data_IF_546280787884
#
_entry.id   IF_546280787884
#
_cell.length_a   1.000
_cell.length_b   1.000
_cell.length_c   1.000
_cell.angle_alpha   90.00
_cell.angle_beta   90.00
_cell.angle_gamma   90.00
#
_symmetry.space_group_name_H-M   'P 1'
#
loop_
_entity.id
_entity.type
_entity.pdbx_description
1 polymer ?
#
# COMPACT_ATOMS: atom_id res chain seq x y z
N UNK A 1 14.02 -0.55 14.53
CA UNK A 1 13.19 -0.91 13.87
C UNK A 1 12.41 -1.00 14.96
N UNK A 2 11.12 0.14 14.54
CA UNK A 2 9.73 -0.68 15.45
C UNK A 2 9.20 -0.79 14.82
N UNK A 3 8.39 -2.25 15.52
CA UNK A 3 7.95 -3.00 14.40
C UNK A 3 6.23 -2.73 14.37
N UNK A 4 5.80 -1.63 13.85
CA UNK A 4 4.88 -0.57 14.13
C UNK A 4 3.82 -1.13 12.72
N UNK A 5 2.85 -2.33 13.18
CA UNK A 5 1.44 -2.38 11.99
C UNK A 5 0.78 -0.88 11.58
N UNK A 6 0.80 -0.73 10.31
CA UNK A 6 -0.37 0.22 9.93
C UNK A 6 -1.13 -0.71 8.91
N UNK A 7 -2.27 0.69 9.38
CA UNK A 7 -3.40 0.01 8.59
C UNK A 7 -4.23 1.36 8.26
N UNK A 8 -4.66 1.43 7.03
CA UNK A 8 -5.36 2.31 5.86
C UNK A 8 -6.27 1.38 4.99
N UNK A 9 -7.55 2.49 4.75
CA UNK A 9 -8.91 1.70 4.02
C UNK A 9 -9.06 2.49 2.90
N UNK A 10 -8.13 1.22 1.63
CA UNK A 10 -8.28 2.02 0.41
C UNK A 10 -9.77 2.01 -0.21
N UNK A 11 -10.33 2.59 -1.10
CA UNK A 11 -11.42 3.16 -1.53
C UNK A 11 -11.68 3.70 -3.34
N UNK A 12 -12.43 2.84 -3.78
CA UNK A 12 -12.59 3.54 -5.42
C UNK A 12 -12.83 4.69 -5.11
N UNK A 13 -12.41 5.61 -5.83
CA UNK A 13 -12.78 7.23 -6.03
C UNK A 13 -12.34 7.89 -7.54
N UNK A 14 -13.59 7.90 -8.40
CA UNK A 14 -13.44 8.81 -9.96
C UNK A 14 -12.54 7.68 -10.56
N UNK A 15 -12.55 6.43 -10.39
CA UNK A 15 -12.20 5.19 -10.95
C UNK A 15 -10.75 5.23 -10.43
N UNK A 16 -9.96 5.56 -9.55
CA UNK A 16 -8.92 5.60 -8.98
C UNK A 16 -9.20 4.63 -7.69
N UNK A 17 -7.95 4.34 -7.00
CA UNK A 17 -7.68 3.65 -5.39
C UNK A 17 -7.03 5.11 -4.78
N UNK A 18 -7.88 5.58 -3.81
CA UNK A 18 -7.23 6.27 -3.25
C UNK A 18 -7.88 6.05 -1.71
N UNK A 19 -7.05 6.64 -0.38
CA UNK A 19 -7.62 5.98 0.80
C UNK A 19 -7.28 7.71 1.55
N UNK A 20 -7.58 7.64 2.62
CA UNK A 20 -7.44 8.91 3.63
C UNK A 20 -6.92 8.19 4.93
N UNK A 21 -6.52 9.09 5.69
CA UNK A 21 -6.09 8.99 7.42
C UNK A 21 -6.15 10.56 7.85
N UNK A 22 -7.55 10.65 8.29
CA UNK A 22 -7.75 11.93 9.93
C UNK A 22 -6.29 12.10 10.51
N UNK A 23 -5.59 11.17 11.49
CA UNK A 23 -4.30 11.25 12.15
C UNK A 23 -3.35 12.01 11.56
N UNK A 24 -3.03 11.70 10.03
CA UNK A 24 -1.92 11.84 9.25
C UNK A 24 -2.82 13.10 8.30
N UNK A 25 -3.70 13.81 8.45
CA UNK A 25 -4.67 15.05 7.34
C UNK A 25 -4.72 14.33 6.08
N UNK A 26 -4.33 13.38 5.22
CA UNK A 26 -5.00 12.51 4.44
C UNK A 26 -5.71 12.55 4.05
N UNK A 27 -6.68 13.09 2.91
CA UNK A 27 -7.71 13.37 2.24
C UNK A 27 -7.31 12.88 0.91
N UNK A 28 -7.74 11.62 0.82
CA UNK A 28 -8.08 11.30 -0.84
C UNK A 28 -7.06 10.98 -2.04
N UNK A 29 -5.94 10.71 -1.15
CA UNK A 29 -4.46 10.49 -1.42
C UNK A 29 -4.35 9.41 -2.98
N UNK A 30 -4.19 9.62 -4.04
CA UNK A 30 -4.34 8.10 -4.76
C UNK A 30 -3.58 7.77 -4.65
N UNK A 31 -3.69 6.60 -5.15
CA UNK A 31 -2.31 5.50 -5.37
C UNK A 31 -2.24 5.63 -6.61
N UNK A 32 -0.89 5.89 -7.41
CA UNK A 32 -0.58 6.07 -8.70
C UNK A 32 0.18 5.23 -9.47
N UNK A 33 1.18 5.12 -10.86
CA UNK A 33 2.42 4.85 -11.16
C UNK A 33 2.47 3.07 -10.66
N UNK A 34 1.87 2.65 -10.73
CA UNK A 34 1.90 1.09 -10.90
C UNK A 34 1.49 -0.02 -9.46
N UNK A 35 0.99 0.63 -8.93
CA UNK A 35 0.55 1.14 -7.19
C UNK A 35 -1.01 0.51 -7.81
N UNK A 36 -2.00 0.77 -8.28
CA UNK A 36 -3.20 0.49 -8.71
C UNK A 36 -2.86 -1.09 -9.56
N UNK A 37 -2.68 -1.21 -9.90
CA UNK A 37 -2.46 -2.39 -11.13
C UNK A 37 -1.93 -3.55 -9.86
N UNK A 38 -1.26 -3.13 -8.87
CA UNK A 38 -0.55 -3.82 -7.42
C UNK A 38 -1.80 -4.12 -6.62
N UNK A 39 -2.22 -3.55 -6.08
CA UNK A 39 -3.67 -3.39 -5.51
C UNK A 39 -4.39 -4.62 -6.14
N UNK A 40 -4.90 -3.95 -7.59
CA UNK A 40 -5.83 -4.89 -8.14
C UNK A 40 -5.70 -6.43 -8.05
N UNK A 41 -3.97 -6.80 -8.25
CA UNK A 41 -3.92 -8.10 -7.78
C UNK A 41 -3.78 -8.90 -6.79
N UNK A 42 -3.33 -7.74 -5.65
CA UNK A 42 -3.30 -8.07 -4.28
C UNK A 42 -5.14 -8.83 -3.16
N UNK A 43 -6.10 -7.42 -4.29
CA UNK A 43 -7.60 -8.07 -3.87
C UNK A 43 -8.33 -8.94 -4.51
N UNK A 44 -7.39 -9.45 -5.35
CA UNK A 44 -8.36 -10.24 -6.21
C UNK A 44 -9.12 -11.21 -5.95
N UNK A 45 -9.24 -11.73 -5.06
CA UNK A 45 -9.67 -12.81 -4.14
C UNK A 45 -10.42 -12.56 -2.86
N UNK A 46 -10.68 -11.12 -2.84
CA UNK A 46 -11.57 -10.07 -1.97
C UNK A 46 -12.76 -10.04 -2.57
N UNK A 47 -13.82 -10.62 -1.73
CA UNK A 47 -15.78 -9.75 -2.36
C UNK A 47 -15.76 -8.42 -1.80
N UNK A 48 -16.33 -8.13 -3.11
CA UNK A 48 -17.30 -7.09 -2.84
C UNK A 48 -15.97 -5.46 -2.45
N UNK A 49 -14.78 -5.83 -2.84
CA UNK A 49 -13.43 -4.76 -2.63
C UNK A 49 -13.37 -3.48 -3.36
N UNK A 50 -14.62 -3.14 -4.24
CA UNK A 50 -15.06 -2.14 -5.01
C UNK A 50 -15.69 -1.08 -4.13
N UNK A 51 -15.97 -1.36 -2.84
CA UNK A 51 -16.55 -0.85 -1.87
C UNK A 51 -15.64 -0.11 -0.84
N UNK A 52 -14.03 -0.76 -1.01
CA UNK A 52 -13.25 -0.76 -0.38
C UNK A 52 -12.87 -1.92 0.74
N UNK A 53 -11.42 -1.72 0.88
CA UNK A 53 -11.16 -2.75 1.79
C UNK A 53 -9.90 -2.26 3.24
N UNK A 54 -9.32 -3.55 3.56
CA UNK A 54 -8.61 -3.42 4.61
C UNK A 54 -7.26 -3.44 4.37
N UNK A 55 -6.19 -2.32 4.25
CA UNK A 55 -5.12 -3.18 4.05
C UNK A 55 -3.96 -2.71 5.16
N UNK A 56 -3.36 -3.60 5.34
CA UNK A 56 -2.44 -3.74 6.35
C UNK A 56 -0.99 -3.90 6.24
N UNK A 57 -0.13 -3.09 6.55
CA UNK A 57 1.00 -2.93 5.95
C UNK A 57 2.02 -2.65 7.18
N UNK A 58 3.40 -2.58 6.78
CA UNK A 58 4.69 -3.08 7.97
C UNK A 58 6.22 -3.38 7.00
N UNK A 59 7.38 -2.26 7.78
CA UNK A 59 8.88 -2.41 7.33
C UNK A 59 9.14 -3.61 7.71
N UNK A 60 8.31 -4.93 8.62
CA UNK A 60 9.15 -6.11 9.03
C UNK A 60 7.65 -6.92 8.68
N UNK A 61 8.04 -7.96 8.26
CA UNK A 61 7.77 -9.17 8.14
C UNK A 61 6.53 -9.76 9.40
N UNK A 62 5.12 -9.69 9.12
CA UNK A 62 3.92 -10.19 10.12
C UNK A 62 3.53 -11.29 9.48
N UNK A 63 2.71 -12.21 10.76
CA UNK A 63 1.84 -13.30 9.73
C UNK A 63 0.60 -13.19 8.89
N UNK A 64 0.63 -13.95 7.71
CA UNK A 64 -0.32 -13.82 7.09
C UNK A 64 -0.19 -12.38 5.91
N UNK A 65 1.28 -11.63 5.89
CA UNK A 65 1.60 -10.76 5.05
C UNK A 65 1.25 -11.81 2.87
N UNK A 66 0.49 -10.66 2.38
CA UNK A 66 0.72 -11.76 1.27
C UNK A 66 1.74 -11.02 0.21
N UNK A 67 2.02 -9.99 0.14
CA UNK A 67 3.20 -9.15 -0.51
C UNK A 67 4.38 -8.77 0.40
N UNK A 68 5.55 -8.69 -0.52
CA UNK A 68 6.66 -8.34 -0.31
C UNK A 68 6.84 -7.61 -1.29
N UNK A 69 7.47 -5.46 -0.73
CA UNK A 69 7.90 -4.94 -1.99
C UNK A 69 9.23 -4.74 -1.56
N UNK A 70 10.32 -4.62 -2.54
CA UNK A 70 11.35 -4.33 -1.99
C UNK A 70 11.52 -3.12 -2.63
N UNK A 71 12.66 -2.02 -1.91
CA UNK A 71 13.00 -0.78 -2.46
C UNK A 71 13.50 -0.97 -3.48
N UNK A 72 13.95 -0.30 -4.57
CA UNK A 72 14.22 0.25 -5.93
C UNK A 72 15.20 1.38 -5.55
N UNK A 73 14.62 2.50 -6.00
CA UNK A 73 15.60 3.82 -6.20
C UNK A 73 14.58 4.75 -5.91
N UNK A 74 15.12 6.03 -5.32
CA UNK A 74 14.24 7.48 -5.31
C UNK A 74 14.01 8.31 -6.72
N UNK A 75 12.62 8.50 -6.78
CA UNK A 75 12.27 9.40 -7.59
C UNK A 75 11.39 10.27 -7.16
N UNK A 76 11.28 11.61 -8.09
CA UNK A 76 10.50 12.86 -7.82
C UNK A 76 9.80 12.86 -6.17
N UNK A 77 10.68 12.46 -5.07
CA UNK A 77 10.31 12.67 -3.72
C UNK A 77 9.93 11.36 -3.16
N UNK A 78 10.19 10.59 -3.92
CA UNK A 78 8.91 9.24 -3.71
C UNK A 78 10.70 8.04 -3.99
N UNK A 79 9.45 6.90 -3.86
CA UNK A 79 10.66 5.91 -3.85
C UNK A 79 9.61 4.56 -5.03
N UNK A 80 10.33 3.89 -5.53
CA UNK A 80 9.78 2.93 -6.39
C UNK A 80 10.24 1.82 -5.54
N UNK A 81 9.29 0.54 -5.47
CA UNK A 81 9.03 -0.36 -5.17
C UNK A 81 8.80 -1.84 -6.24
N UNK A 82 9.63 -2.60 -5.65
CA UNK A 82 9.18 -4.06 -6.59
C UNK A 82 8.48 -5.30 -6.17
N UNK A 83 7.57 -5.60 -6.73
CA UNK A 83 6.59 -6.57 -6.14
C UNK A 83 7.48 -8.06 -6.97
N UNK A 84 8.54 -8.34 -6.79
CA UNK A 84 9.03 -9.63 -7.79
C UNK A 84 8.23 -10.55 -8.65
N UNK A 85 7.29 -11.26 -7.22
CA UNK A 85 6.99 -12.16 -7.84
C UNK A 85 5.80 -11.88 -9.04
N UNK A 86 5.39 -11.01 -9.44
CA UNK A 86 4.63 -10.50 -10.44
C UNK A 86 5.32 -9.43 -11.03
N UNK A 87 6.69 -9.73 -11.25
CA UNK A 87 7.50 -8.53 -12.23
C UNK A 87 6.99 -7.09 -12.11
N UNK A 88 6.35 -6.89 -11.10
CA UNK A 88 5.51 -5.38 -11.06
C UNK A 88 6.55 -4.22 -10.23
N UNK A 89 6.60 -3.27 -11.23
CA UNK A 89 7.49 -1.46 -9.87
C UNK A 89 6.59 -0.79 -9.69
N UNK A 90 6.43 -0.44 -8.45
CA UNK A 90 5.11 0.81 -8.31
C UNK A 90 6.23 2.18 -7.19
N UNK A 91 5.16 3.19 -7.70
CA UNK A 91 5.63 4.01 -6.81
C UNK A 91 5.17 5.00 -5.78
N UNK A 92 5.96 4.91 -4.68
CA UNK A 92 4.94 5.48 -3.39
C UNK A 92 5.49 6.87 -3.28
N UNK A 93 4.54 7.85 -3.48
CA UNK A 93 4.58 9.51 -3.63
C UNK A 93 5.36 9.57 -1.58
N UNK A 94 5.80 11.21 -1.33
CA UNK A 94 6.09 11.41 -0.24
C UNK A 94 5.15 11.18 0.72
N UNK A 95 3.84 10.66 0.63
CA UNK A 95 2.98 10.49 1.77
C UNK A 95 3.33 9.24 2.63
N UNK A 96 3.94 8.14 2.01
CA UNK A 96 4.83 6.96 2.37
C UNK A 96 5.84 7.56 3.60
N UNK A 97 6.05 9.21 3.97
CA UNK A 97 7.41 9.48 4.81
C UNK A 97 6.56 9.85 5.90
N UNK A 98 4.65 9.69 6.22
CA UNK A 98 3.64 10.24 6.65
C UNK A 98 3.63 8.65 7.71
N UNK A 99 4.08 7.61 7.26
CA UNK A 99 3.86 6.29 7.63
C UNK A 99 5.51 5.49 8.33
N UNK A 100 6.73 5.96 7.70
CA UNK A 100 7.91 5.48 8.17
C UNK A 100 8.95 7.06 8.23
N UNK A 101 9.82 7.00 8.93
CA UNK A 101 10.97 7.69 9.28
C UNK A 101 11.91 7.93 7.97
N UNK A 102 11.99 7.23 7.52
CA UNK A 102 12.75 6.98 6.53
C UNK A 102 12.35 5.76 6.04
N UNK A 103 12.90 6.12 4.12
CA UNK A 103 11.93 4.99 2.95
C UNK A 103 12.58 3.29 3.59
N UNK A 104 11.31 2.37 3.71
CA UNK A 104 11.36 0.94 4.24
C UNK A 104 12.35 0.86 3.04
N UNK A 105 13.28 -0.80 3.45
CA UNK A 105 13.96 -1.53 2.50
C UNK A 105 12.72 -2.30 1.73
N UNK A 106 12.19 -2.87 2.45
CA UNK A 106 10.61 -4.05 2.54
C UNK A 106 9.76 -2.88 2.94
N UNK A 107 8.65 -3.48 2.16
CA UNK A 107 7.14 -2.76 2.71
C UNK A 107 6.51 -4.25 2.92
N UNK A 108 5.96 -5.11 3.98
CA UNK A 108 4.92 -6.08 3.67
C UNK A 108 3.53 -5.60 4.23
N UNK A 109 2.83 -6.12 2.97
CA UNK A 109 1.45 -5.91 2.87
C UNK A 109 0.32 -7.37 2.79
N UNK A 110 -0.85 -6.89 3.51
CA UNK A 110 -2.02 -7.84 3.87
C UNK A 110 -3.09 -7.03 3.40
N UNK A 111 -4.11 -7.77 2.58
CA UNK A 111 -5.20 -6.95 2.12
C UNK A 111 -5.96 -7.54 2.72
N UNK A 112 -7.62 -6.99 3.56
CA UNK A 112 -8.59 -8.23 4.56
C UNK A 112 -9.86 -7.47 3.56
N UNK A 113 -11.01 -7.88 3.47
CA UNK A 113 -12.33 -7.88 3.61
C UNK A 113 -12.72 -6.61 4.39
N UNK A 114 -13.38 -5.72 4.20
CA UNK A 114 -14.44 -5.37 5.42
C UNK A 114 -15.47 -6.25 5.74
N UNK A 115 -15.97 -6.54 4.98
CA UNK A 115 -17.34 -7.51 4.81
C UNK A 115 -16.87 -9.25 5.27
N UNK A 116 -17.01 -10.27 5.74
CA UNK A 116 -17.24 -11.29 5.87
C UNK A 116 -18.62 -11.96 5.62
#
# INVERSE_FOLDING_TARGET
MNNAIMVIFPYRYNYTWVFDDEKLGIVKEPFVSGIPEMIDILIQDIKNSDEGFKMIFSGSPFPGYQAELIALRPEYNGYWYRWENHNLEGWFCSVLFKYFDEPPKKIYCQAQSLYS
#
